data_IF_989163688627
#
_entry.id   IF_989163688627
#
_cell.length_a   1.000
_cell.length_b   1.000
_cell.length_c   1.000
_cell.angle_alpha   90.00
_cell.angle_beta   90.00
_cell.angle_gamma   90.00
#
_symmetry.space_group_name_H-M   'P 1'
#
loop_
_entity.id
_entity.type
_entity.pdbx_description
1 polymer ?
#
# COMPACT_ATOMS: atom_id res chain seq x y z
N UNK A 1 -39.92 39.92 -51.19
CA UNK A 1 -40.10 39.93 -49.69
C UNK A 1 -40.50 38.64 -49.33
N UNK A 2 -40.20 37.85 -50.12
CA UNK A 2 -40.21 36.33 -49.78
C UNK A 2 -38.83 35.89 -50.03
N UNK A 3 -38.06 36.14 -51.02
CA UNK A 3 -36.68 35.98 -50.76
C UNK A 3 -35.86 35.98 -50.02
N UNK A 4 -35.63 37.19 -49.27
CA UNK A 4 -34.85 37.89 -48.47
C UNK A 4 -35.57 36.98 -47.12
N UNK A 5 -36.50 36.74 -46.42
CA UNK A 5 -37.05 35.64 -45.33
C UNK A 5 -36.23 34.46 -45.21
N UNK A 6 -36.52 34.11 -46.37
CA UNK A 6 -35.83 32.43 -47.16
C UNK A 6 -34.34 32.69 -46.78
N UNK A 7 -33.37 33.32 -46.64
CA UNK A 7 -32.11 33.99 -46.62
C UNK A 7 -31.75 33.99 -45.08
N UNK A 8 -32.74 34.48 -44.66
CA UNK A 8 -32.34 34.28 -43.14
C UNK A 8 -32.79 33.85 -42.64
N UNK A 9 -33.66 32.63 -42.79
CA UNK A 9 -34.02 31.46 -42.36
C UNK A 9 -32.77 30.24 -42.73
N UNK A 10 -32.46 30.24 -43.70
CA UNK A 10 -31.22 29.63 -44.17
C UNK A 10 -29.88 30.35 -43.36
N UNK A 11 -29.50 31.15 -43.17
CA UNK A 11 -28.53 31.50 -42.62
C UNK A 11 -28.79 31.27 -40.79
N UNK A 12 -29.34 31.32 -40.36
CA UNK A 12 -30.00 31.21 -39.03
C UNK A 12 -30.01 29.31 -38.46
N UNK A 13 -30.13 28.73 -39.32
CA UNK A 13 -30.61 27.22 -39.83
C UNK A 13 -28.87 26.59 -39.64
N UNK A 14 -27.93 27.73 -40.11
CA UNK A 14 -26.14 27.34 -40.49
C UNK A 14 -26.09 27.51 -38.54
N UNK A 15 -25.77 28.63 -38.28
CA UNK A 15 -25.31 28.87 -37.33
C UNK A 15 -25.61 28.00 -36.20
N UNK A 16 -27.05 27.74 -35.87
CA UNK A 16 -27.83 26.68 -34.65
C UNK A 16 -26.87 25.56 -35.48
N UNK A 17 -26.84 24.94 -36.49
CA UNK A 17 -25.99 23.86 -36.79
C UNK A 17 -24.55 24.32 -36.09
N UNK A 18 -24.23 25.05 -36.10
CA UNK A 18 -22.34 25.24 -35.35
C UNK A 18 -22.41 25.02 -34.31
N UNK A 19 -23.19 25.70 -33.75
CA UNK A 19 -23.46 25.79 -32.26
C UNK A 19 -23.85 24.46 -31.55
N UNK A 20 -24.73 23.79 -32.31
CA UNK A 20 -25.21 22.04 -31.29
C UNK A 20 -23.91 21.04 -31.83
N UNK A 21 -23.35 21.71 -32.71
CA UNK A 21 -21.69 20.86 -32.64
C UNK A 21 -20.80 20.99 -32.38
N UNK A 22 -20.53 22.26 -31.54
CA UNK A 22 -19.57 22.49 -30.63
C UNK A 22 -20.37 22.30 -29.52
N UNK A 23 -21.41 22.61 -29.05
CA UNK A 23 -22.12 21.89 -27.90
C UNK A 23 -22.11 20.35 -27.52
N UNK A 24 -22.30 19.63 -28.91
CA UNK A 24 -21.99 17.99 -29.12
C UNK A 24 -20.34 17.90 -28.97
N UNK A 25 -19.38 18.39 -29.65
CA UNK A 25 -18.25 18.57 -29.01
C UNK A 25 -17.75 18.21 -27.64
N UNK A 26 -18.21 19.47 -27.36
CA UNK A 26 -18.02 19.93 -26.03
C UNK A 26 -18.56 18.81 -24.92
N UNK A 27 -19.38 18.22 -24.82
CA UNK A 27 -20.14 17.22 -24.34
C UNK A 27 -19.40 15.82 -24.13
N UNK A 28 -19.16 15.57 -25.79
CA UNK A 28 -18.05 14.45 -26.16
C UNK A 28 -16.96 14.64 -25.02
N UNK A 29 -15.66 15.83 -25.04
CA UNK A 29 -14.87 15.79 -24.24
C UNK A 29 -15.05 15.83 -23.10
N UNK A 30 -15.90 15.92 -22.48
CA UNK A 30 -16.60 16.01 -20.96
C UNK A 30 -16.44 14.69 -20.54
N UNK A 31 -17.24 13.99 -21.73
CA UNK A 31 -17.49 12.58 -21.06
C UNK A 31 -15.97 11.58 -21.69
N UNK A 32 -14.85 11.87 -22.49
CA UNK A 32 -13.83 11.78 -22.37
C UNK A 32 -13.16 12.31 -21.43
N UNK A 33 -12.91 13.05 -20.72
CA UNK A 33 -12.45 13.70 -19.02
C UNK A 33 -12.89 12.60 -18.39
N UNK A 34 -13.95 12.46 -18.47
CA UNK A 34 -14.13 11.64 -16.74
C UNK A 34 -13.90 10.33 -17.05
N UNK A 35 -14.29 9.55 -18.03
CA UNK A 35 -13.57 8.15 -18.11
C UNK A 35 -11.63 7.74 -18.22
N UNK A 36 -11.05 9.03 -18.58
CA UNK A 36 -9.80 9.45 -18.50
C UNK A 36 -8.98 9.37 -17.02
N UNK A 37 -9.81 10.27 -16.03
CA UNK A 37 -9.60 10.78 -14.93
C UNK A 37 -10.11 9.46 -13.91
N UNK A 38 -10.98 8.74 -14.42
CA UNK A 38 -11.53 7.26 -14.02
C UNK A 38 -10.34 6.38 -14.25
N UNK A 39 -9.73 6.16 -15.14
CA UNK A 39 -8.88 5.20 -15.72
C UNK A 39 -7.46 5.66 -15.02
N UNK A 40 -7.09 6.66 -14.45
CA UNK A 40 -6.03 7.60 -13.89
C UNK A 40 -6.25 7.22 -12.07
N UNK A 41 -7.24 7.35 -11.60
CA UNK A 41 -8.06 7.19 -10.58
C UNK A 41 -7.37 5.51 -9.73
N UNK A 42 -8.08 4.66 -11.31
CA UNK A 42 -7.89 3.12 -10.93
C UNK A 42 -6.12 3.00 -11.11
N UNK A 43 -5.58 3.19 -12.39
CA UNK A 43 -4.31 3.37 -12.22
C UNK A 43 -3.27 3.90 -10.86
N UNK A 44 -3.79 5.03 -10.46
CA UNK A 44 -2.80 5.57 -9.53
C UNK A 44 -3.15 4.90 -8.03
N UNK A 45 -4.59 4.18 -8.08
CA UNK A 45 -4.27 3.54 -6.75
C UNK A 45 -4.08 1.85 -6.79
N UNK A 46 -3.99 1.26 -8.12
CA UNK A 46 -3.24 -0.02 -8.02
C UNK A 46 -1.41 0.66 -7.47
N UNK A 47 -0.91 1.51 -8.41
CA UNK A 47 0.50 2.11 -8.27
C UNK A 47 0.65 2.28 -6.88
N UNK A 48 -0.01 2.82 -5.90
CA UNK A 48 -0.11 3.61 -4.99
C UNK A 48 0.15 1.91 -3.79
N UNK A 49 -1.01 1.07 -3.82
CA UNK A 49 -0.82 0.18 -3.51
C UNK A 49 0.67 -0.88 -3.35
N UNK A 50 1.18 -1.27 -5.09
CA UNK A 50 2.18 -1.41 -5.24
C UNK A 50 3.39 -0.82 -4.70
N UNK A 51 3.29 0.26 -4.26
CA UNK A 51 4.48 1.02 -3.57
C UNK A 51 4.79 0.89 -2.19
N UNK A 52 3.51 1.11 -1.83
CA UNK A 52 3.41 0.64 -0.03
C UNK A 52 3.86 -0.97 0.25
N UNK A 53 3.34 -1.78 -1.19
CA UNK A 53 3.72 -3.38 -1.37
C UNK A 53 5.10 -3.51 -0.85
N UNK A 54 6.41 -2.38 -1.88
CA UNK A 54 7.42 -3.18 -1.72
C UNK A 54 8.50 -2.15 -0.82
N UNK A 55 7.61 -0.86 0.02
CA UNK A 55 8.42 -0.25 0.67
C UNK A 55 8.09 -1.49 2.08
N UNK A 56 7.17 -1.66 2.41
CA UNK A 56 6.33 -2.39 3.34
C UNK A 56 8.08 -3.77 3.11
N UNK A 57 7.58 -4.56 2.63
CA UNK A 57 8.47 -5.74 1.90
C UNK A 57 10.14 -5.25 2.22
N UNK A 58 11.02 -3.76 1.83
CA UNK A 58 11.91 -3.76 2.01
C UNK A 58 12.19 -3.62 3.64
N UNK A 59 11.38 -2.56 4.25
CA UNK A 59 11.47 -2.34 5.64
C UNK A 59 11.62 -3.48 6.44
N UNK A 60 10.47 -4.59 6.49
CA UNK A 60 11.07 -5.83 6.99
C UNK A 60 12.13 -6.68 6.63
N UNK A 61 12.36 -6.68 5.46
CA UNK A 61 13.20 -7.66 4.99
C UNK A 61 15.01 -6.80 5.89
N UNK A 62 14.91 -5.18 5.88
CA UNK A 62 15.79 -4.63 6.54
C UNK A 62 16.03 -4.86 8.31
N UNK A 63 15.28 -5.37 8.76
CA UNK A 63 14.75 -5.37 10.24
C UNK A 63 15.20 -7.07 10.28
N UNK A 64 14.75 -7.90 9.39
CA UNK A 64 15.05 -9.26 9.63
C UNK A 64 16.49 -9.31 9.15
N UNK A 65 17.64 -8.72 8.59
CA UNK A 65 18.82 -9.06 8.35
C UNK A 65 19.94 -8.41 9.75
N UNK A 66 18.99 -7.45 10.06
CA UNK A 66 19.59 -6.51 11.80
C UNK A 66 19.77 -7.79 12.66
N UNK A 67 18.47 -8.15 12.81
CA UNK A 67 18.41 -9.30 13.73
C UNK A 67 19.20 -10.83 13.21
N UNK A 68 19.13 -10.75 12.05
CA UNK A 68 19.81 -12.16 11.85
C UNK A 68 21.40 -11.24 12.21
N UNK A 69 22.05 -10.35 11.80
CA UNK A 69 23.54 -10.23 12.07
C UNK A 69 23.77 -9.82 13.98
N UNK A 70 23.03 -9.49 14.23
CA UNK A 70 22.72 -9.24 15.73
C UNK A 70 22.67 -10.92 16.73
N UNK A 71 22.16 -11.78 15.94
CA UNK A 71 21.86 -13.19 16.30
C UNK A 71 23.51 -14.00 15.89
N UNK A 72 23.82 -13.88 15.06
CA UNK A 72 25.22 -14.07 14.54
C UNK A 72 26.34 -13.36 15.81
N UNK A 73 26.44 -12.16 15.98
CA UNK A 73 27.31 -11.96 17.36
C UNK A 73 26.99 -12.53 18.58
N UNK A 74 25.85 -13.07 18.80
CA UNK A 74 25.51 -13.16 20.25
C UNK A 74 25.95 -14.81 20.33
N UNK A 75 25.29 -15.83 19.22
CA UNK A 75 25.20 -16.91 19.49
C UNK A 75 26.73 -17.68 19.15
N UNK A 76 27.53 -18.16 20.38
CA UNK A 76 29.19 -19.08 20.82
C UNK A 76 29.19 -19.73 19.29
N UNK A 77 28.30 -20.81 19.38
CA UNK A 77 28.63 -21.61 18.03
C UNK A 77 28.70 -20.82 16.72
N UNK A 78 27.95 -20.10 16.63
CA UNK A 78 27.71 -19.37 15.28
C UNK A 78 28.70 -17.81 15.04
N UNK A 79 29.36 -17.27 16.23
CA UNK A 79 30.64 -16.42 15.94
C UNK A 79 31.45 -17.09 15.86
N UNK A 80 31.67 -18.08 16.24
CA UNK A 80 33.21 -19.12 15.98
C UNK A 80 33.14 -19.99 14.84
N UNK A 81 31.90 -20.07 14.21
CA UNK A 81 32.19 -20.60 12.61
C UNK A 81 32.25 -19.47 11.88
N UNK A 82 31.90 -18.13 11.98
CA UNK A 82 32.29 -17.38 10.95
C UNK A 82 33.54 -16.34 11.41
N UNK A 83 34.46 -16.74 12.75
CA UNK A 83 35.40 -16.07 12.77
C UNK A 83 35.45 -14.49 13.31
N UNK A 84 33.60 -14.43 14.17
CA UNK A 84 33.34 -13.01 14.77
C UNK A 84 33.92 -13.40 16.16
N UNK A 85 34.53 -12.47 17.21
CA UNK A 85 34.84 -11.95 18.24
C UNK A 85 33.80 -12.39 19.37
N UNK A 86 33.35 -13.39 19.89
CA UNK A 86 32.43 -13.89 20.64
C UNK A 86 32.15 -12.98 21.81
N UNK A 87 30.74 -12.47 21.80
CA UNK A 87 30.10 -11.13 22.83
C UNK A 87 29.18 -11.81 23.85
N UNK A 88 30.20 -12.08 24.51
CA UNK A 88 29.80 -12.44 26.04
C UNK A 88 29.00 -11.56 26.34
N UNK A 89 27.49 -11.15 27.17
CA UNK A 89 26.57 -10.43 27.60
C UNK A 89 27.09 -10.43 29.12
N UNK A 90 28.04 -10.69 29.82
CA UNK A 90 28.66 -10.66 31.26
C UNK A 90 29.12 -9.51 31.18
N UNK A 91 30.16 -9.02 30.15
CA UNK A 91 31.33 -7.63 30.35
C UNK A 91 30.50 -6.63 30.41
N UNK A 92 30.45 -5.41 31.03
CA UNK A 92 30.43 -3.95 30.99
C UNK A 92 30.61 -3.51 29.81
N UNK A 93 31.63 -3.72 29.04
CA UNK A 93 31.92 -3.12 27.74
C UNK A 93 30.48 -3.89 26.85
N UNK A 94 30.09 -4.96 26.90
CA UNK A 94 29.19 -5.57 25.28
C UNK A 94 27.69 -5.13 26.10
N UNK A 95 27.56 -4.47 27.76
CA UNK A 95 26.10 -4.07 27.99
C UNK A 95 26.17 -2.76 27.06
N UNK A 96 27.58 -1.94 27.12
CA UNK A 96 27.50 -0.45 26.37
C UNK A 96 26.94 -0.46 25.04
N UNK A 97 28.03 -1.56 24.36
CA UNK A 97 27.77 -2.25 22.93
C UNK A 97 26.04 -2.30 22.62
N UNK A 98 25.94 -3.53 23.24
CA UNK A 98 24.44 -3.71 23.13
C UNK A 98 23.62 -2.89 23.73
N UNK A 99 23.38 -1.64 24.37
CA UNK A 99 22.28 -0.63 24.87
C UNK A 99 23.00 0.64 23.58
N UNK A 100 24.32 1.27 23.03
CA UNK A 100 24.38 1.52 22.06
C UNK A 100 23.67 0.88 20.58
N UNK A 101 23.94 -0.04 20.14
CA UNK A 101 22.87 -1.16 18.98
C UNK A 101 21.48 -0.93 19.27
N UNK A 102 20.78 -1.19 20.52
CA UNK A 102 19.62 -0.74 20.37
C UNK A 102 18.87 0.72 20.07
N UNK A 103 20.22 1.85 21.09
CA UNK A 103 19.73 3.28 20.56
C UNK A 103 19.84 3.52 19.34
N UNK A 104 21.31 2.79 19.24
CA UNK A 104 20.93 3.51 17.54
C UNK A 104 20.05 2.86 16.86
N UNK A 105 20.05 1.26 16.68
CA UNK A 105 18.41 1.25 16.03
C UNK A 105 17.05 1.59 16.37
N UNK A 106 17.08 2.29 17.56
CA UNK A 106 16.13 3.12 18.00
C UNK A 106 16.07 4.17 17.15
N UNK A 107 17.27 5.14 16.58
CA UNK A 107 17.90 6.58 16.22
C UNK A 107 17.84 6.12 14.28
N UNK A 108 18.05 5.25 13.92
CA UNK A 108 18.24 5.19 12.85
C UNK A 108 17.92 4.26 12.10
N UNK A 109 16.95 3.26 12.66
CA UNK A 109 15.42 2.58 12.07
C UNK A 109 14.29 3.97 11.47
N UNK A 110 14.37 3.93 9.68
CA UNK A 110 12.61 4.31 9.99
C UNK A 110 11.47 3.64 10.68
N UNK A 111 11.42 3.48 12.05
CA UNK A 111 10.60 2.37 12.60
C UNK A 111 9.04 3.29 13.23
N UNK A 112 9.12 4.43 13.36
CA UNK A 112 8.20 5.30 13.50
C UNK A 112 7.20 5.98 11.88
N UNK A 113 7.90 5.71 10.73
CA UNK A 113 7.70 5.71 9.49
C UNK A 113 6.77 4.81 8.96
N UNK A 114 7.86 3.35 9.12
CA UNK A 114 7.12 1.58 8.76
C UNK A 114 5.98 1.96 9.51
N UNK A 115 6.12 1.68 10.77
CA UNK A 115 4.71 1.77 11.46
C UNK A 115 3.50 2.33 11.53
N UNK A 116 4.14 3.57 10.80
CA UNK A 116 3.07 4.73 10.33
C UNK A 116 2.20 4.18 8.84
N UNK A 117 3.09 3.55 7.50
CA UNK A 117 2.98 3.11 6.25
C UNK A 117 1.92 2.05 6.58
N UNK A 118 2.22 0.69 7.40
CA UNK A 118 1.65 -0.50 7.59
C UNK A 118 0.11 0.15 8.42
N UNK A 119 -0.12 0.85 9.46
CA UNK A 119 -0.93 1.45 10.32
C UNK A 119 -2.02 2.19 8.85
N UNK A 120 -1.46 2.94 8.13
CA UNK A 120 -2.51 3.44 6.96
C UNK A 120 -2.59 2.64 6.04
N UNK A 121 -2.06 1.71 5.83
CA UNK A 121 -2.39 0.45 4.49
C UNK A 121 -3.57 -0.19 5.33
N UNK A 122 -3.58 -0.66 6.79
CA UNK A 122 -4.63 -1.41 7.65
C UNK A 122 -6.09 -0.37 7.77
N UNK A 123 -5.96 0.76 7.56
CA UNK A 123 -7.04 1.68 7.97
C UNK A 123 -7.52 1.85 6.46
N UNK A 124 -6.70 2.21 5.48
CA UNK A 124 -7.44 2.13 4.10
C UNK A 124 -8.09 0.52 4.10
N UNK A 125 -7.47 -0.65 3.98
CA UNK A 125 -8.39 -1.63 4.21
C UNK A 125 -9.57 -2.07 4.78
N UNK A 126 -9.75 -1.54 5.93
CA UNK A 126 -11.18 -1.32 6.91
C UNK A 126 -12.05 -0.31 6.02
N UNK A 127 -11.45 0.67 5.53
CA UNK A 127 -12.45 1.86 5.01
C UNK A 127 -12.99 0.93 3.90
N UNK A 128 -12.29 0.32 2.72
CA UNK A 128 -13.00 0.04 1.49
C UNK A 128 -13.77 -1.53 2.22
N UNK A 129 -13.20 -2.44 3.08
CA UNK A 129 -14.11 -3.28 3.35
C UNK A 129 -15.79 -2.91 4.38
N UNK A 130 -15.84 -1.66 4.72
CA UNK A 130 -16.89 -0.90 5.49
C UNK A 130 -17.77 -0.61 4.34
N UNK A 131 -17.18 -0.20 3.03
CA UNK A 131 -17.79 0.47 2.13
C UNK A 131 -18.16 -0.85 1.71
N UNK A 132 -17.67 -1.66 1.19
CA UNK A 132 -18.27 -3.18 0.62
C UNK A 132 -19.06 -3.46 1.74
N UNK A 133 -19.38 -3.32 2.46
CA UNK A 133 -20.29 -4.00 3.64
C UNK A 133 -21.91 -3.46 3.01
N UNK A 134 -21.70 -1.74 3.22
CA UNK A 134 -22.48 -0.74 3.16
C UNK A 134 -22.99 -1.54 1.67
N UNK A 135 -22.16 -1.25 0.48
CA UNK A 135 -22.71 -1.13 -0.79
C UNK A 135 -23.30 -2.94 -1.11
N UNK A 136 -22.89 -3.99 -0.49
CA UNK A 136 -23.58 -5.04 -0.28
C UNK A 136 -25.21 -5.39 0.01
N UNK A 137 -25.34 -4.35 1.40
CA UNK A 137 -26.44 -4.09 2.65
C UNK A 137 -27.38 -3.70 1.25
N UNK A 138 -26.88 -2.57 0.61
CA UNK A 138 -28.33 -1.53 -0.04
C UNK A 138 -28.50 -2.35 -1.27
N UNK A 139 -27.93 -3.18 -1.98
CA UNK A 139 -28.38 -3.95 -3.46
C UNK A 139 -27.56 -5.03 -4.02
N UNK A 140 -27.64 -5.85 -2.83
CA UNK A 140 -27.24 -7.56 -2.99
C UNK A 140 -27.47 -8.07 -4.58
N UNK A 141 -28.63 -8.06 -5.40
CA UNK A 141 -28.49 -8.10 -6.61
C UNK A 141 -27.76 -7.73 -7.30
N UNK A 142 -27.56 -6.23 -7.41
CA UNK A 142 -26.96 -5.19 -8.38
C UNK A 142 -25.12 -5.39 -8.09
N UNK A 143 -24.60 -5.23 -6.52
CA UNK A 143 -23.61 -5.24 -6.60
C UNK A 143 -22.23 -6.30 -7.67
N UNK A 144 -22.50 -7.11 -8.23
CA UNK A 144 -21.59 -7.50 -9.04
C UNK A 144 -22.08 -7.39 -10.40
N UNK A 145 -22.92 -6.50 -10.89
CA UNK A 145 -22.95 -6.16 -11.93
C UNK A 145 -22.09 -4.90 -12.48
N UNK A 146 -22.23 -4.26 -11.39
CA UNK A 146 -21.26 -2.68 -11.74
C UNK A 146 -19.88 -3.03 -11.75
N UNK A 147 -19.42 -2.47 -12.76
CA UNK A 147 -17.80 -2.53 -13.05
C UNK A 147 -17.27 -2.00 -11.97
N UNK A 148 -17.10 -0.94 -11.31
CA UNK A 148 -16.84 -0.37 -9.99
C UNK A 148 -16.31 -1.78 -9.18
N UNK A 149 -17.37 -2.20 -9.06
CA UNK A 149 -17.46 -2.64 -7.37
C UNK A 149 -16.72 -4.14 -7.90
N UNK A 150 -16.35 -4.90 -8.92
CA UNK A 150 -15.08 -5.43 -9.40
C UNK A 150 -13.78 -4.64 -8.99
N UNK A 151 -13.38 -3.86 -8.89
CA UNK A 151 -12.24 -2.96 -8.66
C UNK A 151 -11.99 -2.69 -7.59
N UNK A 152 -13.24 -2.52 -6.84
CA UNK A 152 -12.74 -2.35 -5.00
C UNK A 152 -12.65 -4.11 -4.98
N UNK A 153 -13.18 -4.66 -5.08
CA UNK A 153 -12.98 -6.40 -5.07
C UNK A 153 -11.55 -7.01 -5.04
N UNK A 154 -10.99 -6.58 -6.15
CA UNK A 154 -9.77 -6.87 -6.48
C UNK A 154 -8.53 -6.45 -5.48
N UNK A 155 -9.06 -5.09 -5.56
CA UNK A 155 -8.08 -3.76 -4.28
C UNK A 155 -8.43 -4.64 -3.40
N UNK A 156 -9.74 -5.13 -2.63
CA UNK A 156 -9.74 -5.66 -1.02
C UNK A 156 -8.85 -7.17 -0.92
N UNK A 157 -9.19 -7.90 -2.25
CA UNK A 157 -8.17 -8.90 -2.15
C UNK A 157 -7.14 -9.04 -2.20
N UNK A 158 -6.22 -8.23 -2.88
CA UNK A 158 -4.67 -7.70 -3.12
C UNK A 158 -4.36 -7.52 -1.64
N UNK A 159 -5.13 -6.60 -1.14
CA UNK A 159 -4.67 -6.12 0.19
C UNK A 159 -5.09 -7.27 1.42
N UNK A 160 -5.66 -7.96 1.55
CA UNK A 160 -5.79 -9.14 2.42
C UNK A 160 -4.43 -10.39 2.04
N UNK A 161 -4.25 -10.43 0.79
CA UNK A 161 -2.87 -11.12 0.45
C UNK A 161 -1.91 -10.54 1.00
N UNK A 162 -1.32 -9.73 0.95
CA UNK A 162 -0.78 -8.67 1.85
C UNK A 162 -0.56 -8.23 2.95
N UNK A 163 -1.88 -8.36 3.71
CA UNK A 163 -1.62 -8.38 5.12
C UNK A 163 -1.16 -10.05 5.57
N UNK A 164 -2.17 -10.69 5.05
CA UNK A 164 -1.14 -12.32 5.54
C UNK A 164 0.06 -12.70 5.32
N UNK A 165 0.79 -12.23 4.13
CA UNK A 165 1.93 -12.15 4.33
C UNK A 165 2.48 -11.46 5.39
N UNK A 166 2.44 -10.43 5.72
CA UNK A 166 2.98 -9.57 6.83
C UNK A 166 2.71 -10.03 7.88
N UNK A 167 1.36 -11.31 8.30
CA UNK A 167 1.09 -12.07 9.63
C UNK A 167 2.25 -13.21 9.37
N UNK A 168 2.02 -13.58 8.10
CA UNK A 168 3.44 -14.98 7.95
C UNK A 168 4.80 -14.29 8.53
N UNK A 169 5.30 -13.19 7.50
CA UNK A 169 6.28 -13.20 8.16
C UNK A 169 6.46 -13.10 9.42
N UNK A 170 5.68 -11.85 10.53
CA UNK A 170 5.73 -12.06 11.29
C UNK A 170 5.89 -13.19 12.45
N UNK A 171 5.28 -13.72 12.00
CA UNK A 171 4.68 -15.01 12.93
C UNK A 171 6.32 -16.08 12.49
N UNK A 172 6.85 -15.87 11.19
CA UNK A 172 8.09 -16.98 11.11
C UNK A 172 9.32 -16.26 11.68
N UNK A 173 9.26 -14.29 11.80
CA UNK A 173 10.10 -13.73 12.67
C UNK A 173 10.12 -14.28 14.66
N UNK A 174 8.78 -14.31 14.58
CA UNK A 174 8.48 -15.06 16.13
C UNK A 174 8.74 -16.38 16.37
N UNK A 175 8.82 -17.39 15.50
CA UNK A 175 8.82 -18.52 15.70
C UNK A 175 10.31 -18.72 15.49
N UNK A 176 11.03 -17.99 14.71
CA UNK A 176 12.82 -18.03 14.92
C UNK A 176 13.10 -17.28 15.73
N UNK A 177 12.55 -16.54 16.44
CA UNK A 177 13.45 -15.79 17.46
C UNK A 177 12.80 -15.96 19.12
N UNK A 178 11.71 -16.82 19.27
CA UNK A 178 11.07 -17.39 20.20
C UNK A 178 12.10 -17.64 21.23
N UNK A 179 12.84 -18.85 20.86
CA UNK A 179 13.76 -19.65 21.55
C UNK A 179 14.59 -18.79 21.98
N UNK A 180 15.13 -17.85 21.55
CA UNK A 180 16.56 -16.87 21.63
C UNK A 180 15.82 -15.92 22.98
N UNK A 181 14.49 -15.44 22.67
CA UNK A 181 14.50 -14.94 24.23
C UNK A 181 14.24 -16.22 25.35
N UNK A 182 14.12 -17.44 25.30
CA UNK A 182 13.73 -18.12 26.26
C UNK A 182 15.48 -18.08 26.59
N UNK A 183 16.66 -18.69 26.05
CA UNK A 183 18.06 -18.35 26.08
C UNK A 183 18.56 -17.03 26.73
N UNK A 184 17.70 -15.73 26.99
CA UNK A 184 18.00 -14.86 27.47
C UNK A 184 17.27 -14.49 29.05
N UNK A 185 15.85 -15.65 29.39
CA UNK A 185 15.93 -15.52 30.46
C UNK A 185 16.07 -16.61 31.34
N UNK A 186 16.95 -17.66 30.81
CA UNK A 186 17.83 -18.73 31.51
C UNK A 186 18.78 -18.21 31.93
N UNK A 187 19.17 -17.05 31.94
CA UNK A 187 20.62 -16.29 32.21
C UNK A 187 20.26 -15.62 33.70
#
# INVERSE_FOLDING_TARGET
MLLTSANATATNSSIMMEVTDYLANWRMWRGGLFVLIGCLLRAGSFFVLFFLCCVAERAFSQRLQYAKHFCYLTSSRRARKYDLPHFRLNKARNIKVWLSLRSYLRKRGPQRSTNSVIASVFYTFIAICCLMCIQLLQAPRQFLQQMGNWDLLVLTAGLSIFLLQFITLGTKINKKFRNLSVLITEQ
#
